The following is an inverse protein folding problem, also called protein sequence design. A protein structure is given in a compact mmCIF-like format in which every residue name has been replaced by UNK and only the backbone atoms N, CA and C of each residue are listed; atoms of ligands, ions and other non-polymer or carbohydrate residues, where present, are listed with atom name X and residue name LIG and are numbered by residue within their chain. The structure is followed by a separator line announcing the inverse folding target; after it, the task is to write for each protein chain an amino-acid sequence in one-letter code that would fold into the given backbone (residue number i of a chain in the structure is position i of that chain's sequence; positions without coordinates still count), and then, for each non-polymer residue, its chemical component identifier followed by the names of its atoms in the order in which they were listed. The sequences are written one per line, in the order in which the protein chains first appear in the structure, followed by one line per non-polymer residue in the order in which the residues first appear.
data_IF_056467751831
#
_entry.id   IF_056467751831
#
_cell.length_a   1.000
_cell.length_b   1.000
_cell.length_c   1.000
_cell.angle_alpha   90.00
_cell.angle_beta   90.00
_cell.angle_gamma   90.00
#
_symmetry.space_group_name_H-M   'P 1'
#
loop_
_entity.id
_entity.type
_entity.pdbx_description
1 polymer ?
#
# COMPACT_ATOMS: atom_id res chain seq x y z
N UNK A 1 8.50 -0.08 16.79
CA UNK A 1 7.11 0.47 16.09
C UNK A 1 6.12 -1.06 16.30
N UNK A 2 5.00 -0.55 17.37
CA UNK A 2 3.66 -1.56 17.34
C UNK A 2 2.87 -2.29 16.31
N UNK A 3 3.34 -3.28 15.85
CA UNK A 3 2.51 -4.10 15.38
C UNK A 3 0.65 -4.06 15.58
N UNK A 4 -0.01 -3.24 15.64
CA UNK A 4 -1.19 -3.45 15.36
C UNK A 4 -1.65 -5.39 15.23
N UNK A 5 -2.93 -5.75 15.88
CA UNK A 5 -3.35 -7.58 15.83
C UNK A 5 -4.31 -7.40 14.35
N UNK A 6 -4.70 -6.43 13.48
CA UNK A 6 -5.06 -6.56 12.14
C UNK A 6 -3.47 -6.50 11.03
N UNK A 7 -2.27 -5.76 11.73
CA UNK A 7 -2.01 -5.93 10.49
C UNK A 7 -0.86 -7.12 10.82
N UNK A 8 -0.79 -7.84 11.79
CA UNK A 8 0.10 -9.33 11.89
C UNK A 8 -0.90 -10.30 11.80
N UNK A 9 -2.27 -10.16 11.52
CA UNK A 9 -3.34 -11.01 10.80
C UNK A 9 -2.74 -11.23 9.30
N UNK A 10 -2.92 -9.79 8.80
CA UNK A 10 -2.85 -9.63 7.65
C UNK A 10 -1.23 -9.78 7.10
N UNK A 11 -0.66 -10.11 7.91
CA UNK A 11 1.26 -10.92 7.39
C UNK A 11 0.78 -12.15 7.21
N UNK A 12 0.27 -12.48 8.61
CA UNK A 12 0.23 -14.14 8.88
C UNK A 12 -0.96 -14.76 7.07
N UNK A 13 -1.64 -14.33 7.13
CA UNK A 13 -2.31 -14.17 5.96
C UNK A 13 -1.49 -14.17 4.23
N UNK A 14 -0.30 -13.00 4.23
CA UNK A 14 0.44 -12.88 2.87
C UNK A 14 1.54 -14.27 3.17
N UNK A 15 2.06 -14.73 4.25
CA UNK A 15 2.85 -15.58 4.91
C UNK A 15 2.62 -16.74 4.28
N UNK A 16 0.86 -17.17 4.77
CA UNK A 16 0.24 -18.23 4.17
C UNK A 16 -0.01 -18.64 2.89
N UNK A 17 -0.25 -17.69 2.34
CA UNK A 17 0.19 -17.45 0.78
C UNK A 17 1.02 -17.58 -0.29
N UNK A 18 2.10 -17.37 0.78
CA UNK A 18 3.94 -17.39 0.30
C UNK A 18 4.06 -18.92 0.16
N UNK A 19 3.77 -19.44 1.11
CA UNK A 19 4.19 -20.96 1.76
C UNK A 19 3.03 -22.00 0.11
N UNK A 20 2.03 -21.18 0.17
CA UNK A 20 0.61 -21.80 -0.54
C UNK A 20 1.29 -22.10 -1.92
N UNK A 21 2.03 -20.79 -2.31
CA UNK A 21 2.54 -20.51 -3.73
C UNK A 21 4.29 -21.48 -3.94
N UNK A 22 4.25 -21.51 -2.74
CA UNK A 22 5.98 -22.64 -2.98
C UNK A 22 5.23 -23.55 -2.77
N UNK A 23 4.28 -24.47 -2.51
CA UNK A 23 3.65 -25.32 -2.34
C UNK A 23 3.11 -25.82 -3.68
N UNK A 24 2.66 -25.39 -4.37
CA UNK A 24 2.13 -25.59 -5.76
C UNK A 24 3.04 -25.56 -6.57
N UNK A 25 3.82 -24.00 -6.80
CA UNK A 25 5.55 -24.49 -7.64
C UNK A 25 6.43 -25.78 -7.63
N UNK A 26 6.20 -26.32 -6.29
CA UNK A 26 7.02 -27.98 -6.06
C UNK A 26 6.48 -29.05 -6.68
N UNK A 27 4.83 -28.76 -6.05
CA UNK A 27 3.85 -30.07 -7.36
C UNK A 27 4.20 -29.89 -8.64
N UNK A 28 4.08 -28.75 -8.97
CA UNK A 28 4.14 -29.02 -10.41
C UNK A 28 5.74 -28.95 -11.24
N UNK A 29 6.35 -28.61 -10.34
CA UNK A 29 7.67 -29.55 -10.67
C UNK A 29 7.78 -30.73 -10.40
N UNK A 30 7.27 -31.65 -9.39
CA UNK A 30 7.36 -33.01 -9.26
C UNK A 30 5.83 -33.57 -10.45
N UNK A 31 5.57 -32.59 -11.38
CA UNK A 31 4.66 -33.28 -12.16
C UNK A 31 3.29 -33.95 -11.64
N UNK A 32 2.84 -33.83 -10.38
CA UNK A 32 1.79 -34.22 -9.65
C UNK A 32 0.49 -33.66 -10.14
N UNK A 33 0.48 -32.15 -10.97
CA UNK A 33 -0.31 -31.90 -11.67
C UNK A 33 0.48 -30.92 -12.76
N UNK A 34 0.21 -30.85 -14.04
CA UNK A 34 0.51 -29.82 -15.00
C UNK A 34 -0.47 -28.60 -15.04
N UNK A 35 -0.20 -27.24 -14.43
CA UNK A 35 -1.34 -26.39 -14.53
C UNK A 35 -0.64 -24.85 -15.32
N UNK A 36 0.79 -24.96 -15.01
CA UNK A 36 1.43 -23.64 -16.06
C UNK A 36 2.43 -24.58 -16.89
N UNK A 37 2.75 -23.61 -17.55
CA UNK A 37 4.06 -24.32 -18.40
C UNK A 37 5.66 -24.24 -18.06
N UNK A 38 6.06 -23.89 -16.76
CA UNK A 38 6.82 -23.60 -15.86
C UNK A 38 6.37 -23.60 -14.76
N UNK A 39 7.51 -24.39 -13.78
CA UNK A 39 6.61 -24.40 -12.11
C UNK A 39 7.24 -22.85 -11.59
N UNK A 40 8.07 -22.39 -12.01
CA UNK A 40 8.36 -20.91 -11.71
C UNK A 40 7.37 -19.76 -12.15
N UNK A 41 7.14 -20.14 -12.73
CA UNK A 41 5.35 -19.30 -13.32
C UNK A 41 4.33 -19.81 -12.14
N UNK A 42 3.90 -20.86 -11.99
CA UNK A 42 3.24 -21.32 -10.97
C UNK A 42 3.60 -20.43 -9.48
N UNK A 43 4.51 -20.45 -9.45
CA UNK A 43 4.65 -19.71 -8.39
C UNK A 43 4.21 -18.00 -7.92
N UNK A 44 4.86 -17.71 -9.31
CA UNK A 44 4.26 -15.80 -9.60
C UNK A 44 3.05 -15.88 -9.75
N UNK A 45 2.50 -16.59 -10.50
CA UNK A 45 1.38 -16.63 -10.62
C UNK A 45 0.04 -16.74 -8.87
N UNK A 46 0.75 -17.63 -8.52
CA UNK A 46 -0.11 -18.29 -7.20
C UNK A 46 -0.31 -16.75 -6.32
N UNK A 47 1.38 -16.51 -6.02
CA UNK A 47 1.62 -15.39 -5.50
C UNK A 47 1.01 -14.16 -5.90
N UNK A 48 1.58 -13.80 -7.37
CA UNK A 48 0.40 -12.81 -7.32
C UNK A 48 -1.33 -12.70 -7.58
N UNK A 49 -1.45 -13.72 -7.49
CA UNK A 49 -3.10 -14.12 -7.19
C UNK A 49 -3.60 -13.90 -6.14
N UNK A 50 -2.51 -14.45 -5.20
CA UNK A 50 -3.24 -14.20 -4.02
C UNK A 50 -2.94 -13.12 -2.91
N UNK A 51 -1.98 -12.51 -3.20
CA UNK A 51 -1.36 -11.00 -2.62
C UNK A 51 -2.23 -9.68 -3.48
N UNK A 52 -2.69 -10.69 -4.26
CA UNK A 52 -3.73 -9.21 -5.96
C UNK A 52 -4.88 -9.25 -4.73
N UNK A 53 -5.74 -10.82 -4.34
CA UNK A 53 -7.20 -10.47 -3.90
C UNK A 53 -7.02 -10.08 -2.48
N UNK A 54 -6.05 -10.16 -1.26
CA UNK A 54 -5.33 -9.67 -0.10
C UNK A 54 -5.31 -8.41 -0.04
N UNK A 55 -4.43 -7.97 -0.97
CA UNK A 55 -4.51 -6.06 -1.07
C UNK A 55 -6.09 -5.51 -1.31
N UNK A 56 -6.49 -6.18 -2.41
CA UNK A 56 -7.91 -5.41 -3.01
C UNK A 56 -9.06 -5.41 -1.71
N UNK A 57 -9.20 -6.92 -1.09
CA UNK A 57 -9.89 -7.03 0.53
C UNK A 57 -8.95 -5.76 1.38
N UNK A 58 -7.96 -5.48 1.40
CA UNK A 58 -7.48 -4.39 2.51
C UNK A 58 -7.78 -3.21 1.94
N UNK A 59 -7.35 -2.86 0.77
CA UNK A 59 -7.88 -1.47 0.23
C UNK A 59 -9.46 -0.96 -0.04
N UNK A 60 -10.34 -2.39 0.03
CA UNK A 60 -11.45 -2.14 0.24
C UNK A 60 -11.79 -1.84 1.55
N UNK A 61 -11.68 -2.66 2.74
CA UNK A 61 -11.62 -2.23 4.20
C UNK A 61 -11.28 -1.55 4.95
N UNK A 62 -9.99 -0.65 4.72
CA UNK A 62 -9.48 0.01 4.38
C UNK A 62 -9.58 1.66 3.80
N UNK A 63 -10.24 1.26 3.08
CA UNK A 63 -10.59 2.53 1.84
C UNK A 63 -9.28 3.34 1.27
N UNK A 64 -8.38 2.55 1.41
CA UNK A 64 -6.35 2.99 0.73
C UNK A 64 -6.65 2.89 -0.89
N UNK A 65 -6.66 3.84 -1.46
CA UNK A 65 -6.49 3.89 -2.87
C UNK A 65 -4.82 3.21 -3.72
N UNK A 66 -4.29 3.29 -2.43
CA UNK A 66 -2.73 3.06 -2.89
C UNK A 66 -2.49 1.45 -2.49
N UNK A 67 -3.16 0.39 -2.15
CA UNK A 67 -3.07 -0.26 -1.82
C UNK A 67 -4.29 -1.44 -2.83
N UNK A 68 -5.54 -0.83 -3.49
CA UNK A 68 -6.05 -1.14 -4.42
C UNK A 68 -5.73 -0.55 -5.55
N UNK A 69 -4.63 0.29 -6.22
CA UNK A 69 -3.36 0.54 -7.32
C UNK A 69 -2.43 -0.67 -6.80
N UNK A 70 -2.06 -1.41 -5.90
CA UNK A 70 -1.27 -2.09 -6.39
C UNK A 70 -1.43 -3.30 -6.47
N UNK A 71 -2.83 -3.70 -5.72
CA UNK A 71 -3.34 -4.92 -6.06
C UNK A 71 -4.33 -5.18 -7.80
N UNK A 72 -3.96 -3.85 -8.21
CA UNK A 72 -4.29 -4.01 -9.78
C UNK A 72 -3.44 -4.73 -10.58
N UNK A 73 -2.25 -4.15 -10.50
CA UNK A 73 -1.26 -4.68 -10.56
C UNK A 73 -0.85 -5.93 -10.62
N UNK A 74 -0.46 -6.37 -9.68
CA UNK A 74 -0.74 -8.11 -9.22
C UNK A 74 -1.86 -8.53 -9.87
N UNK A 75 -3.10 -8.13 -9.70
CA UNK A 75 -4.37 -9.05 -10.57
C UNK A 75 -3.90 -8.79 -12.25
N UNK A 76 -3.50 -7.58 -12.61
CA UNK A 76 -3.14 -8.09 -14.02
C UNK A 76 -2.33 -8.57 -14.84
N UNK A 77 -1.11 -8.80 -13.43
CA UNK A 77 -0.24 -9.56 -13.73
C UNK A 77 -0.88 -11.22 -13.95
N UNK A 78 -1.08 -11.73 -12.78
CA UNK A 78 -2.11 -12.95 -13.18
C UNK A 78 -2.81 -12.87 -13.83
N UNK A 79 -4.12 -12.68 -14.06
CA UNK A 79 -5.04 -12.49 -15.37
C UNK A 79 -3.94 -12.47 -16.60
N UNK A 80 -3.26 -11.92 -16.75
CA UNK A 80 -2.18 -11.69 -18.27
C UNK A 80 -1.37 -13.39 -18.40
N UNK A 81 -0.83 -13.53 -17.30
CA UNK A 81 -0.49 -14.86 -17.22
C UNK A 81 -1.19 -15.79 -17.80
N UNK A 82 -2.34 -15.76 -17.40
CA UNK A 82 -3.53 -16.82 -17.28
C UNK A 82 -4.22 -16.48 -19.06
N UNK A 83 -4.56 -15.93 -19.19
CA UNK A 83 -4.80 -15.31 -20.49
C UNK A 83 -3.96 -15.73 -21.69
N UNK A 84 -2.97 -15.25 -21.03
CA UNK A 84 -1.37 -15.90 -22.53
C UNK A 84 -1.21 -17.42 -22.27
N UNK A 85 -1.12 -18.27 -21.18
CA UNK A 85 -0.36 -19.69 -20.98
C UNK A 85 -1.64 -20.34 -20.86
N UNK A 86 -3.10 -20.58 -20.26
CA UNK A 86 -4.15 -20.79 -20.37
C UNK A 86 -5.22 -20.76 -21.45
N UNK A 87 -5.04 -20.04 -22.05
CA UNK A 87 -6.59 -19.45 -23.08
C UNK A 87 -5.82 -19.02 -23.90
N UNK A 88 -4.26 -19.28 -24.15
CA UNK A 88 -3.61 -19.10 -25.67
C UNK A 88 -4.13 -18.00 -26.38
N UNK A 89 -4.71 -16.54 -25.50
CA UNK A 89 -5.14 -15.81 -26.32
C UNK A 89 -4.37 -14.73 -26.88
N UNK A 90 -4.67 -14.16 -28.26
CA UNK A 90 -3.69 -13.64 -28.86
C UNK A 90 -3.68 -12.14 -27.84
N UNK A 91 -1.91 -11.35 -27.79
CA UNK A 91 -1.30 -10.93 -26.90
C UNK A 91 -1.98 -9.22 -27.06
N UNK A 92 -2.70 -9.12 -28.27
CA UNK A 92 -3.19 -7.66 -27.87
C UNK A 92 -4.78 -7.66 -27.58
N UNK A 93 -5.77 -8.98 -26.99
CA UNK A 93 -6.62 -8.86 -26.33
C UNK A 93 -6.20 -9.05 -25.26
N UNK A 94 -5.13 -9.01 -24.48
CA UNK A 94 -4.80 -9.41 -23.61
C UNK A 94 -4.26 -8.53 -22.69
N UNK A 95 -3.82 -6.82 -23.75
CA UNK A 95 -3.88 -5.85 -23.25
C UNK A 95 -4.99 -5.01 -22.97
N UNK A 96 -5.69 -5.86 -23.75
CA UNK A 96 -6.98 -5.06 -23.41
C UNK A 96 -8.00 -5.52 -22.45
N UNK A 97 -7.88 -6.26 -21.87
CA UNK A 97 -8.15 -7.17 -20.93
C UNK A 97 -7.65 -6.18 -19.39
N UNK A 98 -6.14 -6.20 -19.62
CA UNK A 98 -5.18 -5.61 -19.09
C UNK A 98 -5.64 -3.92 -18.57
N UNK A 99 -5.93 -3.57 -19.73
CA UNK A 99 -6.49 -1.88 -19.67
C UNK A 99 -7.85 -1.76 -18.80
N UNK A 100 -8.63 -2.32 -19.43
CA UNK A 100 -10.13 -3.20 -18.38
C UNK A 100 -10.43 -2.98 -17.50
N UNK A 101 -9.17 -3.79 -16.68
CA UNK A 101 -9.12 -4.18 -15.47
C UNK A 101 -8.27 -2.98 -14.66
N UNK A 102 -7.46 -2.67 -14.84
CA UNK A 102 -6.60 -1.62 -14.60
C UNK A 102 -7.59 -0.07 -14.71
N UNK A 103 -8.95 0.25 -15.46
CA UNK A 103 -9.60 0.90 -15.50
C UNK A 103 -10.80 1.02 -14.78
N UNK A 104 -11.14 -0.35 -14.12
CA UNK A 104 -11.53 -0.88 -12.85
C UNK A 104 -11.42 -0.23 -12.14
N UNK A 105 -10.40 -0.89 -11.38
CA UNK A 105 -10.20 -0.67 -10.47
C UNK A 105 -9.13 0.87 -10.38
N UNK A 106 -8.94 1.90 -11.13
CA UNK A 106 -9.31 2.90 -10.69
C UNK A 106 -10.37 3.91 -10.50
N UNK A 107 -11.46 3.42 -11.06
CA UNK A 107 -12.91 3.95 -11.07
C UNK A 107 -13.29 3.58 -9.47
N UNK A 108 -13.09 2.34 -9.58
CA UNK A 108 -13.38 1.71 -7.83
C UNK A 108 -12.71 2.62 -6.68
N UNK A 109 -11.19 2.81 -7.06
CA UNK A 109 -10.83 3.81 -6.36
C UNK A 109 -10.99 5.13 -6.06
N UNK A 110 -11.24 5.30 -7.38
CA UNK A 110 -11.84 7.05 -7.31
C UNK A 110 -13.06 7.15 -6.44
N UNK A 111 -13.92 6.37 -6.96
CA UNK A 111 -15.26 6.19 -6.17
C UNK A 111 -14.90 5.74 -4.74
N UNK A 112 -14.10 5.53 -4.11
CA UNK A 112 -14.10 5.08 -2.46
C UNK A 112 -13.05 6.20 -1.89
N UNK A 113 -12.06 6.70 -2.83
CA UNK A 113 -11.15 7.75 -2.49
C UNK A 113 -11.49 9.64 -2.67
N UNK A 114 -12.77 9.34 -3.51
CA UNK A 114 -12.99 10.86 -3.93
C UNK A 114 -14.26 11.47 -3.59
N UNK A 115 -13.64 11.06 -2.11
CA UNK A 115 -14.75 12.34 -1.17
C UNK A 115 -13.43 12.95 -0.03
N UNK A 116 -12.45 12.20 0.12
CA UNK A 116 -11.31 12.55 0.93
C UNK A 116 -10.09 13.41 0.61
N UNK A 117 -9.86 13.78 -0.32
CA UNK A 117 -8.92 14.78 -1.02
C UNK A 117 -9.71 15.96 -1.33
N UNK A 118 -10.56 15.90 -1.92
CA UNK A 118 -12.29 16.82 -2.41
C UNK A 118 -12.17 17.33 -1.04
N UNK A 119 -12.68 16.80 0.07
CA UNK A 119 -13.04 17.55 1.16
C UNK A 119 -12.14 18.25 1.64
N UNK A 120 -10.75 17.61 1.82
CA UNK A 120 -9.30 18.35 2.71
C UNK A 120 -9.40 19.43 1.60
N UNK A 121 -9.42 19.74 0.07
CA UNK A 121 -8.96 20.27 -0.49
C UNK A 121 -10.25 21.55 -0.47
N UNK A 122 -11.27 21.20 -0.44
CA UNK A 122 -12.42 21.79 -0.95
C UNK A 122 -13.36 22.64 0.47
N UNK A 123 -12.99 21.67 1.65
CA UNK A 123 -13.07 22.19 2.95
C UNK A 123 -14.36 21.95 3.08
N UNK A 124 -14.64 20.81 3.08
CA UNK A 124 -16.44 20.12 3.31
C UNK A 124 -16.12 19.44 4.85
N UNK A 125 -15.70 19.42 5.35
CA UNK A 125 -15.43 18.94 7.04
C UNK A 125 -14.94 19.61 7.71
N UNK A 126 -15.61 20.52 8.24
CA UNK A 126 -14.96 21.34 9.72
C UNK A 126 -14.60 20.92 10.52
N UNK A 127 -14.27 19.48 11.01
CA UNK A 127 -13.54 18.82 12.10
C UNK A 127 -12.23 19.09 11.90
N UNK A 128 -11.46 19.15 10.34
CA UNK A 128 -10.35 19.58 10.07
C UNK A 128 -9.30 20.41 9.99
N UNK A 129 -8.44 20.68 10.60
CA UNK A 129 -7.91 22.04 10.85
C UNK A 129 -7.19 22.20 9.08
N UNK A 130 -7.48 23.44 8.78
CA UNK A 130 -7.23 23.81 7.45
C UNK A 130 -5.41 23.96 7.39
N UNK A 131 -5.11 24.33 6.02
CA UNK A 131 -3.35 24.49 6.34
C UNK A 131 -2.92 26.11 6.71
N UNK A 132 -3.88 26.99 6.61
CA UNK A 132 -3.40 27.95 7.32
C UNK A 132 -3.37 27.91 8.83
N UNK A 133 -4.39 27.29 9.26
CA UNK A 133 -4.90 27.13 10.65
C UNK A 133 -3.37 26.05 11.26
N UNK A 134 -3.00 25.00 10.70
CA UNK A 134 -1.79 24.34 10.72
C UNK A 134 -0.18 25.16 10.85
N UNK A 135 -0.21 26.00 9.86
CA UNK A 135 0.48 27.46 9.43
C UNK A 135 0.49 27.84 10.80
N UNK A 136 -0.49 28.48 11.59
CA UNK A 136 -0.40 29.18 12.54
C UNK A 136 0.13 28.71 13.84
N UNK A 137 -0.95 27.42 14.29
CA UNK A 137 -0.22 26.35 15.30
C UNK A 137 1.84 26.15 15.15
N UNK A 138 1.89 26.18 14.20
CA UNK A 138 3.39 26.11 14.53
C UNK A 138 3.87 27.08 14.57
N UNK A 139 3.74 28.46 14.04
CA UNK A 139 4.66 29.98 14.02
C UNK A 139 4.18 29.64 15.87
N UNK A 140 3.24 29.70 16.33
CA UNK A 140 2.83 30.30 17.63
C UNK A 140 3.76 29.24 18.89
N UNK A 141 4.07 27.69 18.18
CA UNK A 141 5.07 27.07 18.97
C UNK A 141 6.14 27.38 18.78
N UNK A 142 6.91 27.64 17.45
CA UNK A 142 8.21 28.45 17.17
C UNK A 142 8.60 30.03 18.35
N UNK A 143 7.36 30.70 18.04
CA UNK A 143 7.61 31.47 19.03
C UNK A 143 7.45 31.59 20.92
N UNK A 144 6.65 30.05 20.89
CA UNK A 144 6.64 29.72 22.07
C UNK A 144 7.76 29.09 22.76
N UNK A 145 8.52 28.78 22.03
CA UNK A 145 10.16 27.60 21.95
C UNK A 145 11.12 28.71 21.55
N UNK A 146 10.69 30.00 21.22
CA UNK A 146 11.45 30.93 21.61
C UNK A 146 11.73 32.05 22.25
N UNK A 147 10.01 32.39 23.07
CA UNK A 147 10.27 33.38 24.33
C UNK A 147 10.71 32.23 25.87
N UNK A 148 10.80 30.84 25.49
CA UNK A 148 11.12 29.79 26.23
C UNK A 148 12.52 29.37 26.44
N UNK A 149 13.24 30.12 25.46
CA UNK A 149 15.05 30.03 25.49
C UNK A 149 15.28 30.82 26.59
N UNK A 150 15.23 30.23 27.76
CA UNK A 150 16.57 31.09 28.61
C UNK A 150 18.63 30.54 28.15
N UNK A 151 18.78 31.80 27.53
CA UNK A 151 19.98 31.30 27.10
C UNK A 151 21.29 30.61 28.48
N UNK A 152 21.76 29.68 28.31
CA UNK A 152 22.61 29.29 29.66
C UNK A 152 23.75 30.40 30.33
N UNK A 153 23.81 30.98 31.37
CA UNK A 153 24.40 31.62 32.19
C UNK A 153 25.57 31.30 32.15
N UNK A 154 26.64 31.84 31.27
CA UNK A 154 28.01 31.71 31.15
C UNK A 154 28.32 32.04 32.88
N UNK A 155 28.73 31.17 33.68
CA UNK A 155 29.46 31.77 35.14
C UNK A 155 30.88 31.96 34.54
N UNK A 156 30.85 33.60 34.85
CA UNK A 156 32.14 33.82 34.67
C UNK A 156 33.07 33.31 36.04
N UNK A 157 33.94 33.33 35.89
CA UNK A 157 35.32 32.55 36.43
C UNK A 157 35.96 33.78 36.70
N UNK A 158 35.42 34.62 37.56
CA UNK A 158 36.43 35.94 38.30
C UNK A 158 35.90 35.93 40.11
N UNK A 159 36.75 34.91 40.27
CA UNK A 159 36.87 35.31 41.86
C UNK A 159 37.23 33.81 42.50
N UNK A 160 38.60 33.48 41.33
CA UNK A 160 39.07 32.42 42.56
C UNK A 160 40.62 32.68 42.51
N UNK A 161 41.42 34.06 43.06
CA UNK A 161 42.54 34.58 43.11
C UNK A 161 42.93 34.80 44.24
N UNK A 162 43.04 33.77 45.37
CA UNK A 162 43.74 34.62 46.88
C UNK A 162 45.57 33.44 46.58
#
# INVERSE_FOLDING_TARGET
MKITKKQAAYAVIAALISILALVLAILEAQEVFVICSHPVFMFFFALTAGLGILLTVQGILEKSPFRLFLASFLIVYALSYALADFAHLAWWLIVIIAAVTLILFLTVSFLRAGSKTEAIALNKYPEYKNYEQRKAEREEKEKAEEESYVPPEIKSFKDEDK
#
